data_IF_049804099687
#
_entry.id   IF_049804099687
#
_cell.length_a   1.000
_cell.length_b   1.000
_cell.length_c   1.000
_cell.angle_alpha   90.00
_cell.angle_beta   90.00
_cell.angle_gamma   90.00
#
_symmetry.space_group_name_H-M   'P 1'
#
loop_
_entity.id
_entity.type
_entity.pdbx_description
1 polymer ?
#
# COMPACT_ATOMS: atom_id res chain seq x y z
N UNK A 1 15.21 -6.19 44.59
CA UNK A 1 15.20 -4.90 43.23
C UNK A 1 14.03 -4.75 43.56
N UNK A 2 13.99 -3.29 44.24
CA UNK A 2 12.40 -2.42 44.75
C UNK A 2 12.18 -1.37 43.26
N UNK A 3 10.80 -2.27 42.30
CA UNK A 3 11.30 -1.27 41.45
C UNK A 3 10.31 0.37 41.88
N UNK A 4 10.69 1.47 41.86
CA UNK A 4 10.44 2.51 42.32
C UNK A 4 9.35 2.78 41.78
N UNK A 5 7.96 2.74 41.76
CA UNK A 5 7.16 3.70 40.90
C UNK A 5 7.13 5.06 40.39
N UNK A 6 7.46 5.33 39.35
CA UNK A 6 8.17 6.72 38.71
C UNK A 6 7.14 7.38 38.48
N UNK A 7 5.74 6.69 39.01
CA UNK A 7 4.80 7.53 38.94
C UNK A 7 3.89 8.37 39.71
N UNK A 8 4.67 8.53 40.67
CA UNK A 8 4.13 9.26 42.16
C UNK A 8 5.07 10.62 41.94
N UNK A 9 6.29 11.26 41.23
CA UNK A 9 6.03 12.44 41.13
C UNK A 9 5.18 13.87 41.24
N UNK A 10 5.64 14.44 41.64
CA UNK A 10 4.26 15.77 41.54
C UNK A 10 3.97 16.31 40.28
N UNK A 11 4.89 16.09 39.55
CA UNK A 11 4.81 16.36 38.01
C UNK A 11 3.60 15.37 37.46
N UNK A 12 4.14 13.83 37.67
CA UNK A 12 3.00 12.85 37.50
C UNK A 12 1.81 12.79 37.82
N UNK A 13 1.80 13.24 38.96
CA UNK A 13 0.15 13.45 39.58
C UNK A 13 -0.41 14.55 38.60
N UNK A 14 0.05 15.54 38.27
CA UNK A 14 -0.59 17.17 37.79
C UNK A 14 -0.91 16.28 36.07
N UNK A 15 0.00 15.42 35.34
CA UNK A 15 -0.18 14.79 34.08
C UNK A 15 -1.57 14.03 34.45
N UNK A 16 -1.59 13.48 35.36
CA UNK A 16 -2.68 12.06 34.89
C UNK A 16 -4.24 13.18 35.55
N UNK A 17 -3.83 14.21 36.26
CA UNK A 17 -4.94 15.02 36.78
C UNK A 17 -5.57 15.50 35.84
N UNK A 18 -4.82 16.12 35.26
CA UNK A 18 -5.00 17.14 33.39
C UNK A 18 -5.48 16.12 32.35
N UNK A 19 -5.48 14.70 32.40
CA UNK A 19 -5.68 13.50 31.33
C UNK A 19 -7.02 13.42 31.76
N UNK A 20 -7.34 13.17 33.04
CA UNK A 20 -8.41 13.09 33.76
C UNK A 20 -9.85 13.67 33.21
N UNK A 21 -9.45 15.18 33.87
CA UNK A 21 -10.16 16.35 33.25
C UNK A 21 -10.65 16.53 31.90
N UNK A 22 -9.61 16.42 30.80
CA UNK A 22 -9.73 16.57 29.54
C UNK A 22 -10.48 14.94 29.10
N UNK A 23 -10.38 14.00 29.65
CA UNK A 23 -10.97 12.73 29.19
C UNK A 23 -12.79 12.91 28.74
N UNK A 24 -13.13 13.27 29.96
CA UNK A 24 -14.95 13.05 29.35
C UNK A 24 -15.30 14.27 28.22
N UNK A 25 -14.67 15.03 27.77
CA UNK A 25 -14.81 16.14 26.61
C UNK A 25 -14.21 15.68 25.20
N UNK A 26 -13.10 14.65 25.55
CA UNK A 26 -12.31 13.91 24.29
C UNK A 26 -13.26 13.02 24.27
N UNK A 27 -14.07 12.12 25.01
CA UNK A 27 -14.85 11.06 24.90
C UNK A 27 -16.25 11.80 24.56
N UNK A 28 -16.78 12.86 24.78
CA UNK A 28 -18.13 13.01 24.32
C UNK A 28 -17.77 14.09 22.95
N UNK A 29 -16.66 14.13 22.31
CA UNK A 29 -16.05 14.94 21.09
C UNK A 29 -16.32 13.77 20.05
N UNK A 30 -15.63 12.61 20.64
CA UNK A 30 -15.24 10.93 19.40
C UNK A 30 -16.75 10.53 19.87
N UNK A 31 -17.79 10.60 20.58
CA UNK A 31 -18.74 9.83 20.88
C UNK A 31 -19.85 10.97 19.88
N UNK A 32 -19.58 11.28 19.67
CA UNK A 32 -20.81 12.47 18.93
C UNK A 32 -20.07 12.05 16.77
N UNK A 33 -18.81 12.22 17.02
CA UNK A 33 -18.62 11.52 15.24
C UNK A 33 -19.05 10.46 15.23
N UNK A 34 -18.54 9.44 16.27
CA UNK A 34 -19.00 8.29 15.90
C UNK A 34 -20.62 7.95 15.16
N UNK A 35 -21.56 8.62 16.21
CA UNK A 35 -22.78 9.00 16.34
C UNK A 35 -22.97 9.45 14.83
N UNK A 36 -22.40 10.52 13.67
CA UNK A 36 -22.37 10.82 12.84
C UNK A 36 -22.74 9.93 11.77
N UNK A 37 -21.59 9.10 11.84
CA UNK A 37 -20.90 7.89 10.92
C UNK A 37 -22.02 6.82 10.89
N UNK A 38 -22.78 6.48 12.15
CA UNK A 38 -24.10 5.43 12.24
C UNK A 38 -24.96 6.24 11.25
N UNK A 39 -25.41 7.23 11.34
CA UNK A 39 -26.63 7.80 10.82
C UNK A 39 -26.18 7.90 9.04
N UNK A 40 -25.27 8.14 8.95
CA UNK A 40 -24.53 8.28 7.67
C UNK A 40 -24.65 7.19 6.56
N UNK A 41 -24.15 5.88 7.38
CA UNK A 41 -23.58 5.00 6.82
C UNK A 41 -24.86 3.89 5.92
N UNK A 42 -26.29 3.89 6.76
CA UNK A 42 -27.33 3.80 6.12
C UNK A 42 -27.40 4.29 4.61
N UNK A 43 -27.38 5.46 4.86
CA UNK A 43 -28.04 6.10 3.16
C UNK A 43 -26.92 5.61 2.21
N UNK A 44 -25.51 5.87 2.78
CA UNK A 44 -24.04 5.98 1.93
C UNK A 44 -24.27 4.08 0.98
N UNK A 45 -24.96 3.14 1.45
CA UNK A 45 -25.26 2.03 1.86
C UNK A 45 -26.57 1.67 0.65
N UNK A 46 -27.68 2.56 0.89
CA UNK A 46 -28.81 2.52 0.06
C UNK A 46 -28.80 3.16 -1.30
N UNK A 47 -27.46 4.26 -1.28
CA UNK A 47 -27.26 4.98 -2.49
C UNK A 47 -26.54 4.28 -3.27
N UNK A 48 -25.83 3.02 -2.96
CA UNK A 48 -24.78 2.50 -4.15
C UNK A 48 -23.40 2.93 -4.04
N UNK A 49 -23.34 3.80 -2.89
CA UNK A 49 -21.61 4.24 -2.52
C UNK A 49 -20.89 2.78 -1.96
N UNK A 50 -21.89 2.47 -1.21
CA UNK A 50 -21.55 0.90 -0.61
C UNK A 50 -22.08 -0.42 -1.26
N UNK A 51 -21.11 -1.25 -1.18
CA UNK A 51 -22.12 -2.43 -1.86
C UNK A 51 -21.62 -3.47 -0.98
N UNK A 52 -22.41 -4.74 -0.97
CA UNK A 52 -22.16 -5.87 -0.52
C UNK A 52 -21.67 -6.72 -1.51
N UNK A 53 -20.51 -7.21 -1.07
CA UNK A 53 -20.15 -8.23 -1.96
C UNK A 53 -19.68 -9.87 -1.40
N UNK A 54 -20.28 -10.92 -2.47
CA UNK A 54 -20.70 -12.75 -2.27
C UNK A 54 -19.78 -12.68 -2.53
N UNK A 55 -19.01 -13.58 -1.59
CA UNK A 55 -17.84 -14.16 -1.86
C UNK A 55 -17.80 -15.34 -2.31
N UNK A 56 -16.79 -15.66 -3.40
CA UNK A 56 -16.75 -16.77 -3.93
C UNK A 56 -16.25 -18.21 -2.92
N UNK A 57 -17.50 -19.29 -2.77
CA UNK A 57 -17.07 -20.57 -2.36
C UNK A 57 -17.69 -21.82 -3.44
N UNK A 58 -17.24 -22.96 -3.60
CA UNK A 58 -15.32 -22.67 -3.40
C UNK A 58 -14.78 -21.59 -4.09
N UNK A 59 -13.58 -20.71 -3.81
CA UNK A 59 -12.79 -20.44 -4.72
C UNK A 59 -11.96 -20.90 -5.21
N UNK A 60 -11.73 -21.27 -6.60
CA UNK A 60 -10.84 -21.49 -7.58
C UNK A 60 -10.24 -20.57 -8.35
N UNK A 61 -8.63 -20.23 -8.33
CA UNK A 61 -8.27 -19.38 -8.94
C UNK A 61 -6.95 -19.40 -9.04
N UNK A 62 -6.00 -19.40 -9.92
CA UNK A 62 -4.40 -19.27 -9.71
C UNK A 62 -3.73 -17.51 -10.02
N UNK A 63 -3.18 -17.39 -8.28
CA UNK A 63 -3.24 -16.31 -8.16
C UNK A 63 -1.83 -15.89 -7.71
N UNK A 64 -1.31 -14.48 -8.09
CA UNK A 64 0.42 -14.46 -7.80
C UNK A 64 0.51 -13.32 -6.74
N UNK A 65 1.36 -13.53 -5.62
CA UNK A 65 1.52 -12.34 -4.92
C UNK A 65 3.11 -11.86 -5.01
N UNK A 66 2.73 -10.23 -5.13
CA UNK A 66 4.84 -9.42 -4.73
C UNK A 66 4.65 -8.70 -4.20
N UNK A 67 5.65 -8.84 -3.15
CA UNK A 67 5.83 -7.49 -2.08
C UNK A 67 7.31 -7.19 -2.13
N UNK A 68 7.42 -5.89 -1.85
CA UNK A 68 8.70 -5.55 -2.07
C UNK A 68 9.06 -5.24 -0.56
N UNK A 69 10.34 -4.90 0.24
CA UNK A 69 10.43 -4.04 1.28
C UNK A 69 12.30 -4.14 1.51
N UNK A 70 12.71 -2.98 2.11
CA UNK A 70 14.09 -2.33 2.24
C UNK A 70 14.09 -2.49 3.86
N UNK A 71 15.62 -2.01 4.12
CA UNK A 71 15.74 -1.80 5.52
C UNK A 71 17.09 -1.12 5.52
N UNK A 72 17.50 -0.50 6.50
CA UNK A 72 18.55 0.71 6.67
C UNK A 72 19.48 0.64 7.88
N UNK A 73 20.53 0.78 7.44
CA UNK A 73 21.08 1.10 9.02
C UNK A 73 22.07 2.33 8.86
N UNK A 74 22.70 2.98 9.40
CA UNK A 74 23.49 4.33 9.26
C UNK A 74 24.87 3.60 9.81
N UNK A 75 25.79 3.43 8.99
CA UNK A 75 27.50 3.00 8.76
C UNK A 75 28.06 3.76 8.31
N UNK A 76 29.57 4.09 8.44
CA UNK A 76 30.33 4.53 7.27
C UNK A 76 30.09 6.03 6.89
N UNK A 77 29.60 6.38 7.85
CA UNK A 77 29.09 8.15 7.37
C UNK A 77 27.81 8.10 6.15
N UNK A 78 27.22 7.05 5.94
CA UNK A 78 26.44 7.16 5.32
C UNK A 78 25.00 6.16 5.45
N UNK A 79 24.31 5.80 4.80
CA UNK A 79 23.15 4.57 4.81
C UNK A 79 23.29 3.65 4.46
N UNK A 80 23.65 2.22 4.57
CA UNK A 80 22.96 1.00 4.06
C UNK A 80 22.42 0.67 3.97
N UNK A 81 22.03 0.00 3.05
CA UNK A 81 20.30 -0.61 2.57
C UNK A 81 20.36 -2.17 2.20
N UNK A 82 19.12 -2.55 2.35
CA UNK A 82 19.12 -4.27 1.90
C UNK A 82 17.81 -3.50 1.10
N UNK A 83 17.41 -4.03 0.28
CA UNK A 83 15.74 -4.06 -0.48
C UNK A 83 15.75 -5.41 -1.13
N UNK A 84 14.13 -6.17 -1.42
CA UNK A 84 14.42 -6.84 -2.16
C UNK A 84 12.71 -7.33 -2.08
N UNK A 85 12.74 -7.54 -3.06
CA UNK A 85 11.01 -8.57 -3.89
C UNK A 85 10.95 -9.56 -3.93
N UNK A 86 9.64 -10.33 -3.34
CA UNK A 86 9.60 -11.77 -3.24
C UNK A 86 8.06 -11.52 -4.48
N UNK A 87 7.94 -12.72 -4.95
CA UNK A 87 6.83 -12.87 -6.10
C UNK A 87 6.26 -14.74 -5.31
N UNK A 88 5.34 -14.86 -4.89
CA UNK A 88 4.71 -16.27 -4.83
C UNK A 88 3.47 -16.54 -5.58
N UNK A 89 3.54 -17.75 -6.01
CA UNK A 89 2.56 -17.83 -7.06
C UNK A 89 1.91 -19.15 -6.41
N UNK A 90 0.34 -19.51 -6.65
CA UNK A 90 -0.40 -20.11 -5.72
C UNK A 90 -1.32 -20.73 -7.02
N UNK A 91 -2.04 -22.04 -6.78
CA UNK A 91 -3.04 -22.33 -6.97
C UNK A 91 -4.20 -22.62 -6.13
N UNK A 92 -5.16 -21.80 -5.87
CA UNK A 92 -6.20 -22.27 -4.95
C UNK A 92 -7.38 -23.04 -5.20
N UNK A 93 -7.55 -24.06 -4.72
CA UNK A 93 -8.77 -24.95 -5.44
C UNK A 93 -9.27 -26.16 -4.45
N UNK A 94 -10.74 -26.12 -4.61
CA UNK A 94 -11.55 -26.66 -3.15
C UNK A 94 -11.14 -26.50 -1.94
N UNK A 95 -10.59 -25.18 -1.70
CA UNK A 95 -10.23 -24.59 -0.20
C UNK A 95 -9.23 -25.17 -0.28
N UNK A 96 -8.08 -26.00 -1.19
CA UNK A 96 -6.55 -26.15 -0.73
C UNK A 96 -5.87 -25.20 -1.55
N UNK A 97 -4.63 -24.44 -1.16
CA UNK A 97 -3.52 -24.26 -1.31
C UNK A 97 -2.55 -24.83 -1.65
N UNK A 98 -2.22 -24.53 -3.11
CA UNK A 98 -0.77 -25.36 -3.57
C UNK A 98 0.23 -24.21 -4.20
N UNK A 99 1.51 -24.17 -3.26
CA UNK A 99 2.24 -22.99 -3.68
C UNK A 99 2.91 -23.95 -4.72
N UNK A 100 3.31 -23.04 -5.92
CA UNK A 100 3.64 -23.38 -7.45
C UNK A 100 4.86 -22.31 -7.41
N UNK A 101 5.31 -21.74 -7.15
CA UNK A 101 6.72 -21.16 -7.34
C UNK A 101 6.71 -20.08 -6.92
N UNK A 102 7.95 -19.72 -6.58
CA UNK A 102 8.36 -18.58 -5.70
C UNK A 102 9.58 -18.00 -6.10
N UNK A 103 10.36 -16.99 -6.30
CA UNK A 103 11.17 -15.53 -6.99
C UNK A 103 11.38 -14.77 -5.90
N UNK A 104 12.45 -14.39 -5.98
CA UNK A 104 13.06 -13.20 -5.38
C UNK A 104 14.03 -12.75 -6.35
N UNK A 105 14.12 -11.03 -5.71
CA UNK A 105 15.20 -10.08 -6.15
C UNK A 105 16.15 -9.71 -4.65
N UNK A 106 17.16 -9.65 -4.53
CA UNK A 106 17.53 -9.03 -3.41
C UNK A 106 18.90 -7.95 -3.86
N UNK A 107 19.36 -6.75 -3.02
CA UNK A 107 20.32 -5.92 -3.28
C UNK A 107 20.43 -5.15 -2.13
N UNK A 108 22.36 -5.12 -1.73
CA UNK A 108 22.65 -4.26 -0.84
C UNK A 108 23.36 -3.23 -1.48
N UNK A 109 23.66 -2.43 -0.95
CA UNK A 109 23.94 -1.59 -1.31
C UNK A 109 24.20 -0.04 -0.72
N UNK A 110 24.54 1.32 -0.83
CA UNK A 110 25.01 2.35 0.18
C UNK A 110 24.08 3.42 -0.37
N UNK A 111 23.29 4.28 0.36
CA UNK A 111 22.41 5.37 -0.20
C UNK A 111 22.86 6.48 0.57
N UNK A 112 22.86 7.86 -0.15
CA UNK A 112 22.88 8.87 0.39
C UNK A 112 21.54 9.69 1.14
N UNK A 113 21.93 10.00 2.65
CA UNK A 113 20.71 10.59 3.57
C UNK A 113 19.63 11.06 2.82
N UNK A 114 19.82 12.16 2.12
CA UNK A 114 18.99 13.29 1.46
C UNK A 114 18.22 12.41 0.86
N UNK A 115 16.71 12.06 0.97
CA UNK A 115 15.34 11.62 0.77
C UNK A 115 15.87 9.85 0.07
N UNK A 116 16.58 9.73 1.27
CA UNK A 116 16.92 7.89 0.98
C UNK A 116 15.75 7.45 1.36
N UNK A 117 14.43 7.58 1.86
CA UNK A 117 13.22 6.97 2.09
C UNK A 117 12.42 7.07 0.61
N UNK A 118 12.40 8.12 -0.38
CA UNK A 118 12.04 8.11 -1.51
C UNK A 118 12.62 7.01 -2.19
N UNK A 119 14.39 7.51 -2.12
CA UNK A 119 14.88 6.29 -3.37
C UNK A 119 15.13 5.07 -3.06
N UNK A 120 14.66 4.69 -1.64
CA UNK A 120 14.31 3.33 -1.41
C UNK A 120 12.71 3.00 -2.20
N UNK A 121 11.89 3.83 -2.00
CA UNK A 121 10.54 3.45 -2.54
C UNK A 121 10.35 3.14 -4.10
N UNK A 122 11.26 4.15 -4.83
CA UNK A 122 12.05 3.73 -5.86
C UNK A 122 12.48 2.43 -6.56
N UNK A 123 13.40 2.15 -5.92
CA UNK A 123 14.13 0.44 -5.51
C UNK A 123 13.27 -0.35 -5.51
N UNK A 124 12.74 -0.26 -4.25
CA UNK A 124 11.14 -1.31 -4.20
C UNK A 124 10.24 -1.63 -5.28
N UNK A 125 9.80 -0.70 -6.05
CA UNK A 125 9.03 -0.37 -7.21
C UNK A 125 9.88 -1.25 -8.31
N UNK A 126 11.21 -0.84 -8.68
CA UNK A 126 11.97 -0.95 -9.75
C UNK A 126 12.17 -2.99 -9.62
N UNK A 127 12.27 -3.08 -8.48
CA UNK A 127 12.27 -4.64 -8.32
C UNK A 127 11.15 -5.75 -8.41
N UNK A 128 9.96 -4.70 -8.12
CA UNK A 128 8.62 -5.48 -8.17
C UNK A 128 8.10 -5.62 -9.32
N UNK A 129 7.98 -4.37 -10.43
CA UNK A 129 8.49 -4.33 -12.04
C UNK A 129 9.12 -5.86 -12.63
N UNK A 130 10.57 -5.69 -12.13
CA UNK A 130 11.31 -6.80 -12.20
C UNK A 130 10.86 -8.04 -12.58
N UNK A 131 9.92 -8.47 -11.27
CA UNK A 131 9.13 -9.80 -11.09
C UNK A 131 8.27 -9.72 -12.13
N UNK A 132 7.21 -8.67 -12.08
CA UNK A 132 6.14 -8.49 -12.69
C UNK A 132 6.66 -8.79 -14.33
N UNK A 133 7.60 -8.42 -14.53
CA UNK A 133 8.18 -8.39 -16.16
C UNK A 133 8.86 -10.47 -16.23
N UNK A 134 9.13 -10.74 -15.50
CA UNK A 134 9.19 -12.16 -14.97
C UNK A 134 8.36 -12.99 -16.03
N UNK A 135 7.18 -12.48 -14.70
CA UNK A 135 5.69 -13.07 -14.51
C UNK A 135 5.31 -13.35 -16.09
N UNK A 136 5.40 -11.96 -16.89
CA UNK A 136 4.43 -11.78 -17.61
C UNK A 136 4.85 -12.89 -19.41
N UNK A 137 6.54 -13.08 -19.25
CA UNK A 137 7.34 -14.07 -19.83
C UNK A 137 7.06 -16.05 -19.35
N UNK A 138 6.48 -15.67 -18.68
CA UNK A 138 5.85 -17.14 -18.46
C UNK A 138 4.68 -17.96 -19.10
N UNK A 139 4.59 -19.18 -19.50
CA UNK A 139 4.11 -19.60 -20.31
C UNK A 139 3.14 -19.98 -19.78
N UNK A 140 2.77 -20.39 -18.43
CA UNK A 140 1.33 -20.39 -17.07
C UNK A 140 0.77 -18.88 -16.44
N UNK A 141 0.35 -17.68 -17.21
CA UNK A 141 0.50 -17.02 -16.32
C UNK A 141 -0.87 -17.16 -15.50
N UNK A 142 -0.88 -16.24 -13.68
CA UNK A 142 -1.71 -16.16 -12.82
C UNK A 142 -3.22 -15.15 -13.63
N UNK A 143 -3.99 -15.65 -12.85
CA UNK A 143 -5.06 -15.10 -13.44
C UNK A 143 -5.51 -13.28 -13.02
N UNK A 144 -4.93 -13.40 -11.58
CA UNK A 144 -5.04 -12.15 -10.40
C UNK A 144 -3.01 -12.10 -10.08
N UNK A 145 -2.88 -10.89 -10.08
CA UNK A 145 -1.81 -10.29 -9.62
C UNK A 145 -1.88 -9.46 -8.63
N UNK A 146 -1.11 -9.77 -7.38
CA UNK A 146 -1.63 -8.41 -6.45
C UNK A 146 -0.17 -8.00 -5.99
N UNK A 147 0.11 -6.75 -6.15
CA UNK A 147 1.28 -6.18 -5.21
C UNK A 147 1.06 -5.57 -4.30
N UNK A 148 2.15 -4.43 -3.64
CA UNK A 148 2.18 -3.76 -2.48
C UNK A 148 2.90 -2.60 -2.43
N UNK A 149 3.10 -2.10 -4.05
CA UNK A 149 3.73 -0.70 -4.68
C UNK A 149 2.43 -0.04 -5.42
N UNK A 150 2.56 1.08 -5.19
CA UNK A 150 1.68 1.71 -6.67
C UNK A 150 1.66 1.41 -8.23
N UNK A 151 0.65 1.01 -8.69
CA UNK A 151 0.76 1.08 -9.98
C UNK A 151 1.52 1.78 -10.77
N UNK A 152 1.24 3.54 -10.75
CA UNK A 152 1.55 4.60 -11.17
C UNK A 152 2.24 5.09 -10.44
N UNK A 153 2.89 6.14 -10.68
CA UNK A 153 3.28 7.04 -10.16
C UNK A 153 2.70 8.62 -10.00
N UNK A 154 2.82 9.34 -9.10
CA UNK A 154 1.88 10.27 -8.65
C UNK A 154 2.90 11.92 -8.78
N UNK A 155 2.14 12.89 -8.85
CA UNK A 155 3.10 14.10 -8.66
C UNK A 155 3.73 14.10 -7.19
N UNK A 156 3.01 13.69 -6.04
CA UNK A 156 4.02 13.09 -4.67
C UNK A 156 4.99 12.51 -5.02
N UNK A 157 5.15 11.69 -5.79
CA UNK A 157 6.45 10.53 -5.70
C UNK A 157 7.60 11.08 -6.31
N UNK A 158 7.42 12.10 -7.49
CA UNK A 158 8.33 13.12 -8.04
C UNK A 158 9.64 13.59 -7.06
N UNK A 159 10.93 13.84 -6.80
CA UNK A 159 11.45 14.40 -6.36
C UNK A 159 11.38 15.60 -6.64
N UNK A 160 11.55 16.33 -5.22
CA UNK A 160 11.39 18.07 -5.13
C UNK A 160 13.13 19.10 -5.64
N UNK A 161 13.81 17.92 -5.21
CA UNK A 161 15.08 17.84 -5.67
C UNK A 161 15.53 17.74 -7.11
N UNK A 162 16.88 18.45 -7.59
CA UNK A 162 17.32 18.41 -9.03
C UNK A 162 18.37 17.73 -8.85
N UNK A 163 18.94 17.03 -7.77
CA UNK A 163 20.17 16.11 -8.19
C UNK A 163 20.14 14.99 -8.71
N UNK A 164 21.03 14.55 -9.01
CA UNK A 164 21.50 13.71 -10.47
C UNK A 164 20.95 12.10 -9.86
N UNK A 165 21.61 11.91 -8.54
CA UNK A 165 21.45 10.49 -7.38
C UNK A 165 20.01 10.38 -7.73
N UNK A 166 19.32 11.44 -7.02
CA UNK A 166 17.30 10.38 -6.91
C UNK A 166 17.17 10.85 -8.36
N UNK A 167 17.54 11.56 -9.12
CA UNK A 167 16.41 12.09 -10.50
C UNK A 167 16.86 10.56 -11.32
N UNK A 168 18.74 10.16 -11.67
CA UNK A 168 18.27 8.57 -11.89
C UNK A 168 17.81 7.64 -11.38
N UNK A 169 18.10 7.57 -10.05
CA UNK A 169 16.61 6.15 -9.09
C UNK A 169 14.89 6.38 -9.75
N UNK A 170 14.84 7.82 -9.69
CA UNK A 170 13.95 7.90 -10.44
C UNK A 170 13.10 8.10 -11.63
N UNK A 171 14.23 8.16 -12.35
CA UNK A 171 14.04 8.01 -14.13
C UNK A 171 13.99 6.58 -14.28
N UNK A 172 14.54 6.09 -13.86
CA UNK A 172 14.95 4.06 -13.77
C UNK A 172 13.69 3.69 -13.47
N UNK A 173 12.81 4.16 -12.08
CA UNK A 173 11.63 3.75 -11.72
C UNK A 173 10.51 3.67 -12.94
N UNK A 174 10.51 5.59 -13.33
CA UNK A 174 9.52 5.21 -14.20
C UNK A 174 9.65 4.57 -16.23
N UNK A 175 11.10 4.82 -16.12
CA UNK A 175 11.25 3.93 -17.27
C UNK A 175 10.87 2.17 -16.87
N UNK A 176 11.08 1.71 -15.95
CA UNK A 176 10.29 0.57 -15.58
C UNK A 176 8.74 0.36 -15.37
N UNK A 177 7.92 1.56 -15.29
CA UNK A 177 6.66 1.19 -14.78
C UNK A 177 6.44 1.52 -16.72
N UNK A 178 6.69 2.43 -17.32
CA UNK A 178 6.25 2.78 -18.17
C UNK A 178 6.41 1.83 -19.48
N UNK A 179 7.41 0.70 -19.70
CA UNK A 179 8.19 -0.24 -20.62
C UNK A 179 7.29 -1.08 -20.10
N UNK A 180 7.13 -1.14 -18.68
CA UNK A 180 6.08 -2.63 -18.66
C UNK A 180 4.77 -2.28 -19.00
N UNK A 181 3.89 -1.53 -18.71
CA UNK A 181 2.62 -1.13 -19.18
C UNK A 181 2.32 -0.96 -20.64
N UNK A 182 3.17 -0.30 -21.56
CA UNK A 182 3.78 0.00 -22.36
C UNK A 182 3.80 -1.70 -23.58
N UNK A 183 4.46 -2.38 -22.54
CA UNK A 183 4.95 -3.83 -23.41
C UNK A 183 3.71 -4.74 -23.45
N UNK A 184 2.59 -4.69 -22.04
CA UNK A 184 1.62 -5.96 -21.68
C UNK A 184 0.39 -5.29 -21.65
N UNK A 185 0.05 -4.02 -22.19
CA UNK A 185 -1.02 -3.76 -22.08
C UNK A 185 -2.06 -4.66 -22.67
N UNK A 186 -1.69 -4.76 -23.84
CA UNK A 186 -3.02 -5.84 -24.86
C UNK A 186 -2.63 -7.79 -24.29
N UNK A 187 -1.67 -7.82 -22.94
CA UNK A 187 -2.25 -9.12 -22.19
C UNK A 187 -2.73 -8.96 -20.58
N UNK A 188 -3.17 -7.29 -20.34
CA UNK A 188 -3.66 -7.39 -19.05
C UNK A 188 -5.22 -6.66 -18.77
N UNK A 189 -5.81 -7.36 -18.40
CA UNK A 189 -7.10 -6.58 -17.72
C UNK A 189 -7.23 -5.75 -17.26
N UNK A 190 -8.39 -4.66 -17.53
CA UNK A 190 -9.69 -4.52 -18.75
C UNK A 190 -9.54 -4.51 -20.10
N UNK A 191 -8.57 -4.79 -20.15
CA UNK A 191 -8.21 -3.90 -21.77
C UNK A 191 -7.93 -5.24 -22.47
N UNK A 192 -7.94 -6.41 -21.91
CA UNK A 192 -8.24 -7.74 -22.82
C UNK A 192 -8.78 -8.58 -21.93
N UNK A 193 -9.97 -9.09 -22.93
CA UNK A 193 -10.78 -9.90 -21.87
C UNK A 193 -10.17 -11.02 -20.96
N UNK A 194 -9.45 -11.72 -21.17
CA UNK A 194 -8.53 -12.92 -20.95
C UNK A 194 -6.98 -12.61 -20.53
N UNK A 195 -7.28 -11.00 -19.77
CA UNK A 195 -5.96 -10.91 -19.58
C UNK A 195 -6.02 -10.51 -17.95
N UNK A 196 -4.22 -10.64 -17.82
CA UNK A 196 -4.34 -10.58 -16.85
C UNK A 196 -4.16 -9.67 -15.61
N UNK A 197 -5.13 -9.92 -14.51
CA UNK A 197 -5.92 -8.96 -13.47
C UNK A 197 -4.65 -8.04 -12.98
N UNK A 198 -4.15 -7.28 -12.52
CA UNK A 198 -2.85 -6.87 -11.98
C UNK A 198 -3.20 -5.71 -10.93
N UNK A 199 -3.31 -5.79 -9.63
CA UNK A 199 -4.06 -4.97 -8.82
C UNK A 199 -3.09 -4.22 -7.80
N UNK A 200 -2.48 -3.26 -7.76
CA UNK A 200 -1.86 -2.93 -6.21
C UNK A 200 -3.04 -3.04 -4.84
N UNK A 201 -2.84 -3.43 -3.72
CA UNK A 201 -3.07 -3.08 -1.91
C UNK A 201 -2.51 -2.19 -1.39
N UNK A 202 -3.26 -1.19 -0.55
CA UNK A 202 -2.44 -0.69 0.46
C UNK A 202 -3.37 -0.23 0.99
N UNK A 203 -3.19 0.65 2.03
CA UNK A 203 -4.11 0.75 3.19
C UNK A 203 -3.65 2.90 3.11
N UNK A 204 -4.50 3.59 1.92
CA UNK A 204 -4.03 5.06 1.81
C UNK A 204 -5.15 5.34 0.74
N UNK A 205 -5.43 7.15 0.81
CA UNK A 205 -6.01 7.49 0.28
C UNK A 205 -7.70 7.43 0.35
N UNK A 206 -8.26 7.31 1.43
CA UNK A 206 -9.39 6.87 2.09
C UNK A 206 -10.41 8.42 1.83
N UNK A 207 -9.93 9.82 1.64
CA UNK A 207 -10.66 10.86 0.90
C UNK A 207 -11.13 10.83 -0.60
N UNK A 208 -10.21 9.77 -1.14
CA UNK A 208 -10.62 9.54 -2.58
C UNK A 208 -11.92 9.57 -3.36
N UNK A 209 -12.57 8.17 -2.56
CA UNK A 209 -14.35 8.35 -2.67
C UNK A 209 -15.02 9.37 -2.09
N UNK A 210 -14.86 10.08 -1.43
CA UNK A 210 -15.52 11.06 -1.05
C UNK A 210 -15.48 12.38 -1.84
N UNK A 211 -13.92 12.53 -2.51
CA UNK A 211 -13.76 13.63 -3.57
C UNK A 211 -14.46 13.21 -4.72
N UNK A 212 -14.60 12.06 -4.87
CA UNK A 212 -15.45 11.53 -6.09
C UNK A 212 -16.50 11.46 -6.29
N UNK A 213 -17.73 11.62 -5.30
CA UNK A 213 -18.91 12.06 -4.53
C UNK A 213 -19.33 13.66 -4.54
N UNK A 214 -18.54 14.64 -4.90
CA UNK A 214 -18.89 15.84 -5.22
C UNK A 214 -19.28 15.88 -6.84
N UNK A 215 -19.82 16.80 -6.65
CA UNK A 215 -20.73 17.11 -8.21
C UNK A 215 -20.16 17.17 -8.98
N UNK A 216 -18.95 18.15 -9.38
CA UNK A 216 -17.98 18.36 -10.36
C UNK A 216 -17.21 16.97 -10.65
N UNK A 217 -17.25 15.84 -10.04
CA UNK A 217 -16.17 14.80 -9.93
C UNK A 217 -16.92 13.60 -10.35
N UNK A 218 -18.28 13.46 -9.68
CA UNK A 218 -19.73 12.27 -9.50
C UNK A 218 -19.18 11.49 -11.20
N UNK A 219 -18.54 11.99 -12.41
CA UNK A 219 -18.63 11.60 -13.79
C UNK A 219 -17.35 10.26 -13.78
N UNK A 220 -16.59 10.34 -12.71
CA UNK A 220 -15.61 9.69 -12.66
C UNK A 220 -16.04 8.42 -11.19
N UNK A 221 -17.13 8.17 -11.37
CA UNK A 221 -17.39 6.72 -10.63
C UNK A 221 -18.21 6.08 -11.61
N UNK A 222 -17.13 4.76 -11.73
CA UNK A 222 -17.94 3.72 -12.15
C UNK A 222 -19.06 2.89 -11.67
N UNK A 223 -19.85 2.86 -10.88
CA UNK A 223 -20.70 2.07 -10.12
C UNK A 223 -21.74 3.14 -10.39
N UNK A 224 -22.86 2.56 -10.70
CA UNK A 224 -24.36 3.35 -10.60
C UNK A 224 -25.10 4.17 -9.26
N UNK A 225 -25.06 4.87 -8.51
CA UNK A 225 -24.98 5.17 -7.53
C UNK A 225 -26.26 6.30 -7.40
N UNK A 226 -27.52 6.76 -6.64
CA UNK A 226 -28.29 7.25 -6.74
C UNK A 226 -27.58 8.53 -6.14
N UNK A 227 -28.66 9.31 -7.67
CA UNK A 227 -28.34 10.64 -7.48
C UNK A 227 -28.13 11.97 -6.52
N UNK A 228 -29.36 11.74 -6.23
CA UNK A 228 -29.32 12.90 -4.45
C UNK A 228 -28.36 12.23 -3.78
N UNK A 229 -27.34 11.71 -3.76
CA UNK A 229 -26.41 11.54 -2.41
C UNK A 229 -25.47 12.18 -2.47
N UNK A 230 -25.13 12.84 -4.06
CA UNK A 230 -23.80 13.53 -4.26
C UNK A 230 -24.21 14.98 -3.75
N UNK A 231 -25.60 15.20 -3.95
CA UNK A 231 -26.11 16.81 -3.37
C UNK A 231 -25.80 16.77 -1.92
N UNK A 232 -26.35 15.17 -0.78
CA UNK A 232 -26.38 15.52 0.06
C UNK A 232 -24.55 15.14 0.72
N UNK A 233 -23.61 14.66 -0.12
CA UNK A 233 -22.42 14.46 0.26
C UNK A 233 -21.78 15.93 -0.10
N UNK A 234 -22.29 16.69 -0.97
CA UNK A 234 -21.41 18.40 -0.55
C UNK A 234 -22.22 19.02 0.49
N UNK A 235 -23.43 18.87 1.01
CA UNK A 235 -24.15 19.56 2.43
C UNK A 235 -23.41 19.10 3.52
N UNK A 236 -23.15 17.83 3.41
CA UNK A 236 -22.58 17.28 5.24
C UNK A 236 -21.30 17.51 4.43
N UNK A 237 -20.65 17.74 3.50
CA UNK A 237 -18.55 18.09 3.61
C UNK A 237 -18.37 18.31 4.85
N UNK A 238 -18.81 20.13 5.63
CA UNK A 238 -17.99 20.20 6.62
C UNK A 238 -18.06 19.02 7.95
N UNK A 239 -19.09 18.43 8.15
CA UNK A 239 -18.94 17.74 9.47
C UNK A 239 -18.34 16.47 8.82
N UNK A 240 -18.09 16.11 7.52
CA UNK A 240 -16.93 14.71 6.91
C UNK A 240 -15.88 15.52 7.15
N UNK A 241 -15.48 16.11 6.55
CA UNK A 241 -14.06 16.85 7.27
C UNK A 241 -13.64 17.30 8.64
N UNK A 242 -14.88 17.73 9.87
CA UNK A 242 -14.82 17.09 11.12
C UNK A 242 -14.28 16.37 12.09
N UNK A 243 -15.15 15.07 11.50
CA UNK A 243 -15.34 13.88 11.63
C UNK A 243 -13.62 12.83 11.21
N UNK A 244 -13.42 13.23 10.11
CA UNK A 244 -11.84 12.51 9.67
C UNK A 244 -12.10 11.74 8.73
N UNK A 245 -11.76 11.75 7.66
CA UNK A 245 -12.50 10.87 6.33
C UNK A 245 -11.74 9.61 6.39
N UNK A 246 -10.81 9.07 6.87
CA UNK A 246 -10.37 7.68 7.72
C UNK A 246 -11.05 7.59 8.58
N UNK A 247 -11.65 7.85 9.40
CA UNK A 247 -12.40 7.16 10.32
C UNK A 247 -14.17 6.98 10.15
N UNK A 248 -14.21 8.24 9.49
CA UNK A 248 -15.92 7.67 8.51
C UNK A 248 -15.54 6.36 7.41
N UNK A 249 -14.40 6.41 6.43
CA UNK A 249 -14.50 5.20 5.77
C UNK A 249 -13.98 3.74 6.60
N UNK A 250 -13.45 4.04 7.79
CA UNK A 250 -13.67 3.15 8.91
C UNK A 250 -14.72 2.65 9.48
N UNK A 251 -15.55 3.51 9.58
CA UNK A 251 -16.66 3.17 10.29
C UNK A 251 -17.94 2.76 9.52
N UNK A 252 -17.97 3.76 7.73
CA UNK A 252 -18.97 2.95 7.45
C UNK A 252 -18.96 1.59 5.96
N UNK A 253 -17.86 1.20 6.41
CA UNK A 253 -17.51 0.19 5.34
C UNK A 253 -17.28 -1.43 6.57
N UNK A 254 -17.83 -2.12 6.17
CA UNK A 254 -18.06 -3.40 7.45
C UNK A 254 -17.36 -4.94 6.37
N UNK A 255 -17.75 -5.73 7.39
CA UNK A 255 -17.06 -6.82 6.58
C UNK A 255 -17.72 -7.09 5.24
N UNK A 256 -16.91 -7.88 4.12
CA UNK A 256 -17.27 -8.30 3.29
C UNK A 256 -18.36 -6.81 2.34
N UNK A 257 -17.99 -5.85 2.03
CA UNK A 257 -18.30 -4.48 1.74
C UNK A 257 -16.99 -3.42 0.53
N UNK A 258 -17.44 -3.16 -0.32
CA UNK A 258 -16.72 -1.85 -0.86
C UNK A 258 -17.12 -1.06 -1.45
N UNK A 259 -16.75 -0.09 -1.93
CA UNK A 259 -16.92 1.10 -1.91
C UNK A 259 -17.17 0.91 -3.44
N UNK A 260 -17.97 1.91 -4.28
CA UNK A 260 -18.08 2.66 -5.47
C UNK A 260 -16.51 2.92 -5.64
N UNK A 261 -16.28 2.46 -7.05
CA UNK A 261 -15.08 2.73 -7.48
C UNK A 261 -15.34 3.97 -8.25
N UNK A 262 -14.10 4.43 -8.44
CA UNK A 262 -13.77 5.96 -8.87
C UNK A 262 -12.24 5.77 -9.30
N UNK A 263 -12.32 6.92 -10.77
CA UNK A 263 -10.93 7.03 -11.17
C UNK A 263 -10.09 8.45 -10.49
N UNK A 264 -8.87 8.21 -10.20
CA UNK A 264 -8.05 8.95 -9.58
C UNK A 264 -7.58 9.88 -10.22
N UNK A 265 -7.58 10.22 -11.62
CA UNK A 265 -6.95 11.09 -12.56
C UNK A 265 -8.34 12.23 -12.95
N UNK A 266 -9.42 11.95 -12.33
CA UNK A 266 -10.22 13.12 -12.75
C UNK A 266 -10.84 13.31 -11.02
N UNK A 267 -10.17 13.04 -10.08
CA UNK A 267 -10.68 13.94 -8.93
C UNK A 267 -9.94 14.54 -8.18
N UNK A 268 -8.43 14.35 -8.59
CA UNK A 268 -7.22 15.19 -8.16
C UNK A 268 -6.71 16.18 -9.85
N UNK A 269 -7.13 16.88 -9.52
CA UNK A 269 -6.47 17.95 -10.62
C UNK A 269 -5.12 18.08 -10.27
N UNK A 270 -4.35 18.03 -9.17
CA UNK A 270 -2.71 18.48 -8.66
C UNK A 270 -2.03 17.19 -8.95
N UNK A 271 -2.67 15.90 -8.90
CA UNK A 271 -2.45 14.60 -9.07
C UNK A 271 -1.79 14.20 -10.60
N UNK A 272 -0.62 14.73 -10.92
CA UNK A 272 -0.19 14.13 -12.48
C UNK A 272 0.24 12.61 -12.03
N UNK A 273 -0.45 11.64 -13.16
CA UNK A 273 0.53 10.83 -13.46
C UNK A 273 1.36 10.39 -13.81
N UNK A 274 2.32 9.95 -13.85
CA UNK A 274 4.01 9.76 -14.43
C UNK A 274 4.10 7.96 -14.74
N UNK A 275 4.68 7.98 -15.92
CA UNK A 275 5.64 9.19 -17.00
C UNK A 275 3.78 9.46 -17.60
N UNK A 276 3.44 10.72 -18.66
CA UNK A 276 2.72 10.91 -19.36
C UNK A 276 1.80 10.31 -20.24
N UNK A 277 3.07 9.29 -20.83
CA UNK A 277 2.50 8.57 -22.20
C UNK A 277 1.36 7.34 -21.35
N UNK A 278 1.49 7.41 -19.77
CA UNK A 278 0.51 6.19 -19.20
C UNK A 278 -0.89 6.69 -18.94
N UNK A 279 -1.17 8.25 -18.84
CA UNK A 279 -2.52 8.78 -18.23
C UNK A 279 -3.47 8.05 -19.25
N UNK A 280 -3.42 8.05 -20.30
CA UNK A 280 -4.81 7.22 -21.20
C UNK A 280 -4.97 6.18 -20.69
N UNK A 281 -4.20 5.29 -20.33
CA UNK A 281 -4.63 4.33 -19.78
C UNK A 281 -5.51 4.33 -18.47
N UNK A 282 -5.42 5.38 -17.50
CA UNK A 282 -6.22 5.95 -16.35
C UNK A 282 -5.91 4.23 -15.29
N UNK A 283 -5.90 4.84 -13.98
CA UNK A 283 -5.75 4.56 -12.94
C UNK A 283 -7.26 4.55 -12.31
N UNK A 284 -7.41 3.83 -11.92
CA UNK A 284 -8.88 3.06 -10.53
C UNK A 284 -8.97 2.97 -9.51
N UNK A 285 -9.83 3.25 -8.49
CA UNK A 285 -9.79 2.82 -7.15
C UNK A 285 -10.93 2.67 -6.63
N UNK A 286 -10.52 1.26 -5.70
CA UNK A 286 -12.22 0.98 -4.70
C UNK A 286 -11.60 0.67 -3.17
N UNK A 287 -12.04 1.23 -2.33
CA UNK A 287 -12.11 0.10 -0.68
C UNK A 287 -12.92 -0.88 -0.54
N UNK A 288 -11.94 -1.95 -0.28
CA UNK A 288 -12.18 -3.15 0.39
C UNK A 288 -12.64 -3.42 1.67
N UNK A 289 -13.55 -4.28 2.57
CA UNK A 289 -13.10 -4.19 4.14
C UNK A 289 -13.46 -5.99 4.07
N UNK A 290 -12.46 -6.66 3.82
CA UNK A 290 -12.98 -8.17 4.81
C UNK A 290 -12.89 -8.32 5.86
N UNK A 291 -12.86 -7.92 6.85
CA UNK A 291 -12.89 -9.15 8.05
C UNK A 291 -13.17 -7.24 9.19
N UNK A 292 -13.78 -7.64 10.16
CA UNK A 292 -14.24 -6.59 10.92
C UNK A 292 -13.50 -5.47 11.79
N UNK A 293 -12.50 -6.99 11.99
CA UNK A 293 -11.27 -5.71 12.78
C UNK A 293 -9.88 -5.71 11.93
N UNK A 294 -10.02 -5.22 10.39
CA UNK A 294 -9.11 -5.00 9.78
C UNK A 294 -9.34 -3.69 8.90
N UNK A 295 -8.51 -2.95 8.87
CA UNK A 295 -8.18 -1.80 7.85
C UNK A 295 -9.21 -1.96 6.91
N UNK A 296 -9.94 -0.84 6.33
CA UNK A 296 -10.18 -0.89 5.46
C UNK A 296 -9.17 -0.64 3.99
N UNK A 297 -8.62 -1.64 2.94
CA UNK A 297 -7.81 -1.64 2.05
C UNK A 297 -8.32 -0.57 0.64
N UNK A 298 -7.25 0.00 0.31
CA UNK A 298 -7.60 0.44 -1.18
C UNK A 298 -7.02 -0.43 -2.14
N UNK A 299 -7.66 -0.98 -3.32
CA UNK A 299 -7.54 -1.95 -4.27
C UNK A 299 -7.14 -0.64 -5.61
N UNK A 300 -6.25 -0.39 -5.97
CA UNK A 300 -5.87 0.27 -7.24
C UNK A 300 -5.80 -0.87 -9.19
N UNK A 301 -6.04 -0.24 -9.58
CA UNK A 301 -6.72 -1.24 -11.03
C UNK A 301 -6.04 0.13 -12.28
N UNK A 302 -5.85 -0.58 -13.28
CA UNK A 302 -5.78 0.64 -14.54
C UNK A 302 -7.12 0.44 -14.94
N UNK A 303 -7.20 1.37 -16.04
CA UNK A 303 -8.20 1.56 -16.81
C UNK A 303 -9.45 2.99 -16.32
N UNK A 304 -9.68 2.89 -16.84
CA UNK A 304 -10.71 4.31 -17.15
C UNK A 304 -12.43 3.90 -16.14
N UNK A 305 -13.27 4.72 -15.92
CA UNK A 305 -14.69 4.61 -15.86
C UNK A 305 -15.05 3.80 -17.12
N UNK A 306 -14.81 3.95 -18.40
CA UNK A 306 -15.46 3.23 -19.36
C UNK A 306 -14.88 1.83 -19.61
N UNK A 307 -13.64 1.23 -18.87
CA UNK A 307 -13.28 0.09 -19.39
C UNK A 307 -13.77 -0.94 -18.07
N UNK A 308 -14.77 -0.03 -17.06
CA UNK A 308 -14.53 -1.19 -15.70
C UNK A 308 -16.63 -1.43 -15.61
N UNK A 309 -17.23 -2.13 -15.76
CA UNK A 309 -18.95 -2.49 -15.10
C UNK A 309 -18.53 -2.48 -13.44
N UNK A 310 -19.73 -2.32 -13.12
CA UNK A 310 -20.38 -2.89 -11.61
C UNK A 310 -19.91 -4.17 -11.29
N UNK A 311 -20.11 -4.89 -12.19
CA UNK A 311 -20.27 -6.75 -12.47
C UNK A 311 -18.64 -7.09 -12.31
N UNK A 312 -17.73 -6.45 -12.83
CA UNK A 312 -16.19 -6.47 -13.69
C UNK A 312 -15.77 -5.87 -12.00
N UNK A 313 -16.42 -5.21 -11.21
CA UNK A 313 -15.50 -4.67 -9.90
C UNK A 313 -15.95 -5.67 -8.94
N UNK A 314 -16.99 -5.85 -9.24
CA UNK A 314 -17.60 -6.72 -7.72
C UNK A 314 -17.05 -8.23 -7.83
N UNK A 315 -17.26 -8.96 -9.39
CA UNK A 315 -16.07 -10.09 -9.28
C UNK A 315 -15.01 -10.08 -8.87
N UNK A 316 -14.37 -9.25 -8.78
CA UNK A 316 -12.51 -8.77 -8.73
C UNK A 316 -12.92 -8.77 -7.06
N UNK A 317 -13.58 -7.59 -6.47
CA UNK A 317 -13.61 -7.69 -5.29
C UNK A 317 -13.81 -8.63 -4.65
N UNK A 318 -14.69 -9.37 -5.01
CA UNK A 318 -15.16 -10.74 -4.65
C UNK A 318 -13.73 -11.99 -4.48
N UNK A 319 -13.21 -11.52 -5.66
CA UNK A 319 -11.89 -13.00 -5.59
C UNK A 319 -10.64 -11.95 -4.57
N UNK A 320 -10.49 -10.69 -4.56
CA UNK A 320 -9.53 -10.38 -3.76
C UNK A 320 -10.27 -10.50 -2.17
N UNK A 321 -11.54 -10.84 -1.62
CA UNK A 321 -11.75 -10.76 -0.18
C UNK A 321 -11.90 -12.01 -0.06
N UNK A 322 -11.92 -13.66 -0.91
CA UNK A 322 -12.08 -14.74 -0.54
C UNK A 322 -10.74 -14.77 -0.53
N UNK A 323 -9.88 -14.33 -0.91
CA UNK A 323 -8.48 -14.48 -0.54
C UNK A 323 -7.61 -14.15 0.52
N UNK A 324 -8.61 -13.04 1.30
CA UNK A 324 -8.26 -12.22 2.62
C UNK A 324 -8.84 -13.29 3.57
N UNK A 325 -10.09 -13.82 3.55
CA UNK A 325 -11.22 -14.55 4.18
C UNK A 325 -10.21 -15.84 4.47
N UNK A 326 -9.44 -16.56 3.90
CA UNK A 326 -8.34 -17.47 4.64
C UNK A 326 -7.58 -17.48 5.86
N UNK A 327 -7.04 -16.31 5.74
CA UNK A 327 -6.50 -15.71 6.80
C UNK A 327 -7.14 -14.08 7.51
N UNK A 328 -7.96 -14.29 8.40
CA UNK A 328 -8.53 -13.01 8.58
C UNK A 328 -7.34 -11.84 9.31
N UNK A 329 -6.73 -13.01 10.22
CA UNK A 329 -5.64 -12.19 10.76
C UNK A 329 -4.54 -11.41 10.34
N UNK A 330 -4.27 -12.04 9.51
CA UNK A 330 -3.27 -11.34 8.16
C UNK A 330 -3.35 -10.31 7.56
N UNK A 331 -5.20 -9.82 7.33
CA UNK A 331 -5.78 -9.24 6.65
C UNK A 331 -4.87 -8.54 5.26
N UNK A 332 -4.66 -9.51 4.73
CA UNK A 332 -4.01 -9.19 3.48
C UNK A 332 -4.49 -11.03 2.61
N UNK A 333 -4.49 -10.44 1.53
CA UNK A 333 -4.41 -11.40 0.45
C UNK A 333 -3.48 -12.96 0.22
N UNK A 334 -3.87 -13.86 0.50
CA UNK A 334 -2.83 -14.70 0.96
C UNK A 334 -1.86 -14.59 -0.16
N UNK A 335 -1.73 -14.97 -1.72
CA UNK A 335 -0.53 -14.69 -2.22
C UNK A 335 0.60 -13.39 -1.64
N UNK A 336 0.08 -12.41 -1.66
CA UNK A 336 0.83 -11.31 -1.18
C UNK A 336 1.39 -11.39 0.20
N UNK A 337 0.38 -11.94 1.37
CA UNK A 337 0.99 -12.06 2.47
C UNK A 337 2.46 -13.70 2.77
N UNK A 338 2.61 -14.52 1.91
CA UNK A 338 3.08 -15.46 1.50
C UNK A 338 4.84 -14.78 0.90
N UNK A 339 4.04 -14.01 0.12
CA UNK A 339 5.42 -13.19 -0.59
C UNK A 339 6.05 -12.01 0.36
N UNK A 340 5.71 -11.54 1.07
CA UNK A 340 6.18 -10.51 2.12
C UNK A 340 6.51 -11.17 3.46
N UNK A 341 6.00 -12.64 3.08
CA UNK A 341 6.80 -13.84 4.63
C UNK A 341 7.62 -14.34 4.07
N UNK A 342 7.90 -14.53 2.52
CA UNK A 342 9.79 -15.10 2.01
C UNK A 342 10.45 -13.90 2.29
N UNK A 343 10.10 -12.55 2.60
CA UNK A 343 11.33 -11.12 2.82
C UNK A 343 11.33 -10.90 4.52
N UNK A 344 10.74 -11.70 4.89
CA UNK A 344 11.16 -11.92 6.38
C UNK A 344 12.88 -11.86 7.21
N UNK A 345 13.65 -12.60 6.00
CA UNK A 345 14.94 -12.72 6.47
C UNK A 345 15.43 -10.80 6.41
N UNK A 346 15.17 -9.77 5.39
CA UNK A 346 15.09 -8.52 5.27
C UNK A 346 14.70 -8.11 6.35
N UNK A 347 13.79 -8.24 6.74
CA UNK A 347 12.48 -7.97 7.63
C UNK A 347 12.91 -7.57 9.29
N UNK A 348 13.53 -9.01 9.72
CA UNK A 348 13.99 -9.91 10.81
C UNK A 348 15.05 -8.36 11.56
N UNK A 349 15.07 -8.30 12.72
CA UNK A 349 16.12 -7.20 13.53
C UNK A 349 15.95 -8.43 14.91
N UNK A 350 17.42 -8.11 15.34
CA UNK A 350 17.72 -9.11 16.86
C UNK A 350 18.55 -7.43 17.26
N UNK A 351 17.96 -7.39 18.17
CA UNK A 351 18.38 -5.95 18.88
C UNK A 351 18.38 -4.93 18.38
N UNK A 352 17.45 -4.50 17.10
CA UNK A 352 17.29 -3.43 16.54
C UNK A 352 18.52 -3.90 14.96
N UNK A 353 19.27 -4.33 15.25
CA UNK A 353 20.14 -4.51 13.96
C UNK A 353 19.78 -5.57 12.99
N UNK A 354 19.72 -5.49 11.57
CA UNK A 354 19.36 -6.14 11.00
C UNK A 354 20.50 -7.17 10.47
N UNK A 355 20.39 -8.46 10.42
CA UNK A 355 21.92 -9.67 10.37
C UNK A 355 22.60 -9.34 9.15
N UNK A 356 21.51 -8.80 7.70
CA UNK A 356 21.75 -8.88 6.39
C UNK A 356 23.27 -7.61 6.37
N UNK A 357 22.37 -6.44 7.50
CA UNK A 357 23.24 -5.12 6.74
C UNK A 357 24.66 -5.34 7.49
N UNK A 358 24.74 -6.31 9.09
CA UNK A 358 25.50 -6.17 10.01
C UNK A 358 26.96 -7.04 9.28
N UNK A 359 26.24 -8.07 8.61
CA UNK A 359 27.14 -9.16 8.06
C UNK A 359 27.92 -7.96 7.09
N UNK A 360 27.31 -6.95 6.16
CA UNK A 360 27.90 -6.16 5.18
C UNK A 360 28.87 -5.44 5.69
N UNK A 361 28.50 -4.49 6.70
CA UNK A 361 29.10 -3.87 7.53
C UNK A 361 30.65 -4.39 8.28
N UNK A 362 30.26 -5.71 8.30
CA UNK A 362 31.64 -6.86 8.95
C UNK A 362 32.35 -6.90 7.80
N UNK A 363 32.24 -6.90 6.43
CA UNK A 363 32.93 -7.33 5.37
C UNK A 363 33.93 -6.55 4.97
N UNK A 364 32.80 -5.12 4.76
CA UNK A 364 33.54 -3.85 4.89
C UNK A 364 34.20 -3.88 5.46
N UNK A 365 34.22 -3.84 6.56
CA UNK A 365 35.45 -3.77 8.07
C UNK A 365 36.69 -4.29 7.62
N UNK A 366 36.40 -5.78 7.18
CA UNK A 366 37.42 -6.77 7.13
C UNK A 366 37.98 -6.39 5.78
N UNK A 367 37.81 -5.70 4.67
CA UNK A 367 38.61 -5.24 3.78
C UNK A 367 39.24 -3.68 4.08
N UNK A 368 38.79 -3.11 4.86
CA UNK A 368 39.53 -2.03 5.25
C UNK A 368 40.31 -1.65 6.21
N UNK A 369 40.73 -3.40 6.73
CA UNK A 369 41.99 -3.78 7.86
C UNK A 369 42.95 -3.73 6.79
N UNK A 370 43.02 -4.17 6.12
CA UNK A 370 44.43 -4.69 4.79
C UNK A 370 44.56 -3.29 3.90
N UNK A 371 43.95 -2.05 4.27
CA UNK A 371 44.32 -0.80 3.53
C UNK A 371 45.13 0.08 4.96
N UNK A 372 46.33 1.36 4.42
CA UNK A 372 46.80 1.85 5.44
C UNK A 372 45.57 2.86 5.84
N UNK A 373 44.22 3.03 5.08
CA UNK A 373 42.77 3.59 5.80
C UNK A 373 42.66 3.59 7.30
N UNK A 374 43.14 2.25 7.62
CA UNK A 374 42.84 1.66 8.67
C UNK A 374 42.28 2.27 10.28
N UNK A 375 43.11 3.12 10.20
CA UNK A 375 43.49 4.01 11.58
C UNK A 375 42.33 5.33 11.73
N UNK A 376 42.51 5.92 10.50
CA UNK A 376 41.88 7.10 10.28
C UNK A 376 39.90 6.56 10.39
N UNK A 377 39.67 5.96 9.84
CA UNK A 377 38.35 4.95 10.29
C UNK A 377 38.09 4.07 11.07
N UNK A 378 38.71 3.77 12.03
CA UNK A 378 38.26 2.94 13.39
C UNK A 378 38.03 4.11 13.83
N UNK A 379 38.51 5.28 14.12
CA UNK A 379 38.00 6.08 15.65
C UNK A 379 37.08 6.83 15.59
N UNK A 380 36.46 6.77 14.31
CA UNK A 380 35.55 7.41 13.33
C UNK A 380 33.53 6.68 13.69
N UNK A 381 34.02 5.35 13.07
CA UNK A 381 33.24 4.06 12.83
C UNK A 381 32.30 3.93 13.50
N UNK A 382 32.52 4.36 15.09
CA UNK A 382 31.63 3.94 15.82
C UNK A 382 31.05 5.31 16.82
N UNK A 383 31.39 6.32 15.78
CA UNK A 383 30.63 7.70 16.59
C UNK A 383 29.14 8.05 15.49
N UNK A 384 29.73 7.08 14.32
CA UNK A 384 27.84 7.20 13.81
C UNK A 384 26.99 5.95 13.90
N UNK A 385 27.39 5.04 14.81
CA UNK A 385 26.60 4.10 14.85
C UNK A 385 25.24 4.30 16.12
N UNK A 386 25.03 5.37 16.71
CA UNK A 386 24.36 5.54 17.59
C UNK A 386 23.02 6.39 17.37
#
# INVERSE_FOLDING_TARGET
MNGDNDFNTPVSQSIVANIQLGLPSTVSKLSSKMRFIDKIAPTLKKSGVIRNIELLDPLTIKASGISAINRTSNAFGGILYVAGAARQDMLIEDGSIYKTRQDSTVEVDEIDDLDSQKKLKYIDIINTYKLLEELMKDDSKPELVIVDVPLLLERADAPLDNRKDILNIYNKCKVSIEKFWLSYKDNIYPFAKEGVKIISVGNKRFGAIVFALTDDNSKFIADPIESGIIAKIDELMPKIQDVGIKRLMTGILVKKTRTAAFQFDGINKDSRLEPESLRELGLMGMHIKAGNTTPPLLIEMLGTVRDWTAEMLDELASQIISLIVFDQQKALPIPLWYAKYALKPIEATNNGKNAILEFYKAQTREKLKDEELENIWKENLDAFEE
#
